data_IF_075766934117
#
_entry.id   IF_075766934117
#
_cell.length_a   1.000
_cell.length_b   1.000
_cell.length_c   1.000
_cell.angle_alpha   90.00
_cell.angle_beta   90.00
_cell.angle_gamma   90.00
#
_symmetry.space_group_name_H-M   'P 1'
#
loop_
_entity.id
_entity.type
_entity.pdbx_description
1 polymer ?
#
# COMPACT_ATOMS: atom_id res chain seq x y z
N UNK A 1 -32.75 41.28 15.17
CA UNK A 1 -31.17 41.08 14.50
C UNK A 1 -30.29 41.38 15.20
N UNK A 2 -29.87 40.37 15.90
CA UNK A 2 -28.86 40.74 16.68
C UNK A 2 -27.39 40.51 15.70
N UNK A 3 -26.64 40.53 15.53
CA UNK A 3 -24.72 40.26 15.03
C UNK A 3 -24.26 40.27 15.82
N UNK A 4 -23.90 39.33 16.21
CA UNK A 4 -22.87 38.41 16.99
C UNK A 4 -22.15 37.25 16.62
N UNK A 5 -21.31 37.48 15.93
CA UNK A 5 -20.47 36.40 15.64
C UNK A 5 -18.54 36.76 15.19
N UNK A 6 -18.58 37.82 15.57
CA UNK A 6 -16.65 37.84 14.80
C UNK A 6 -15.75 38.54 15.93
N UNK A 7 -15.54 37.90 17.20
CA UNK A 7 -13.97 38.58 18.20
C UNK A 7 -13.29 37.35 18.87
N UNK A 8 -13.81 36.02 18.93
CA UNK A 8 -13.10 35.24 19.60
C UNK A 8 -11.99 34.15 18.96
N UNK A 9 -12.03 34.26 17.88
CA UNK A 9 -10.66 33.58 17.09
C UNK A 9 -9.70 34.25 16.63
N UNK A 10 -9.25 35.63 16.36
CA UNK A 10 -8.19 36.37 16.09
C UNK A 10 -7.39 35.97 17.52
N UNK A 11 -7.32 35.89 18.68
CA UNK A 11 -5.91 35.85 19.69
C UNK A 11 -5.39 34.66 19.78
N UNK A 12 -5.75 33.67 19.61
CA UNK A 12 -4.90 32.29 19.42
C UNK A 12 -4.68 31.71 18.27
N UNK A 13 -4.99 32.23 17.32
CA UNK A 13 -4.12 32.88 15.73
C UNK A 13 -2.85 33.23 15.78
N UNK A 14 -2.96 33.90 16.32
CA UNK A 14 -1.58 35.48 16.53
C UNK A 14 -0.71 34.73 17.77
N UNK A 15 -1.45 33.87 18.83
CA UNK A 15 -0.60 32.92 19.92
C UNK A 15 0.00 31.87 19.15
N UNK A 16 -0.74 31.31 18.25
CA UNK A 16 0.04 30.09 17.25
C UNK A 16 1.39 30.35 16.63
N UNK A 17 0.72 31.29 15.75
CA UNK A 17 1.99 31.69 14.81
C UNK A 17 3.14 32.30 15.55
N UNK A 18 2.89 32.77 16.49
CA UNK A 18 3.85 33.69 17.83
C UNK A 18 5.03 32.40 18.08
N UNK A 19 4.14 31.16 18.28
CA UNK A 19 4.95 30.02 19.33
C UNK A 19 5.83 29.45 17.80
N UNK A 20 5.32 29.49 16.96
CA UNK A 20 6.34 29.04 15.65
C UNK A 20 7.71 29.20 15.16
N UNK A 21 7.35 30.89 15.48
CA UNK A 21 8.75 31.90 14.93
C UNK A 21 9.75 31.46 16.31
N UNK A 22 9.34 31.38 17.26
CA UNK A 22 10.05 31.12 18.61
C UNK A 22 10.64 29.83 18.27
N UNK A 23 10.45 28.56 17.64
CA UNK A 23 10.55 27.43 17.44
C UNK A 23 12.04 27.52 16.81
N UNK A 24 13.45 26.58 17.18
CA UNK A 24 14.10 26.47 16.40
C UNK A 24 14.65 25.83 14.86
N UNK A 25 15.20 26.37 13.89
CA UNK A 25 14.59 25.57 12.40
C UNK A 25 14.93 24.51 12.22
N UNK A 26 15.24 23.53 12.82
CA UNK A 26 15.52 22.18 13.20
C UNK A 26 13.87 21.42 14.14
N UNK A 27 13.56 22.41 15.17
CA UNK A 27 12.15 22.07 15.63
C UNK A 27 11.03 21.98 14.29
N UNK A 28 11.41 23.28 13.54
CA UNK A 28 10.06 23.90 12.67
C UNK A 28 10.17 22.07 11.15
N UNK A 29 11.60 21.84 10.96
CA UNK A 29 11.66 20.95 10.17
C UNK A 29 11.49 19.89 10.25
N UNK A 30 11.66 19.13 12.26
CA UNK A 30 10.76 18.03 12.42
C UNK A 30 9.51 17.86 12.50
N UNK A 31 8.80 18.83 12.97
CA UNK A 31 7.16 19.26 13.17
C UNK A 31 6.36 19.46 11.56
N UNK A 32 7.28 19.79 10.26
CA UNK A 32 6.55 19.66 8.83
C UNK A 32 7.19 18.01 8.77
N UNK A 33 8.39 17.82 8.16
CA UNK A 33 8.75 16.31 7.85
C UNK A 33 8.06 15.25 8.18
N UNK A 34 7.55 15.35 9.70
CA UNK A 34 6.59 14.46 10.65
C UNK A 34 4.53 14.52 10.02
N UNK A 35 4.92 15.72 8.96
CA UNK A 35 3.60 15.90 8.36
C UNK A 35 3.69 15.76 6.70
N UNK A 36 4.78 15.53 6.89
CA UNK A 36 5.31 15.40 4.86
C UNK A 36 5.31 16.88 3.73
N UNK A 37 5.18 18.07 4.68
CA UNK A 37 5.16 18.98 4.48
C UNK A 37 7.07 18.89 3.75
N UNK A 38 7.03 20.22 2.83
CA UNK A 38 8.19 20.82 2.12
C UNK A 38 9.47 21.38 3.72
N UNK A 39 10.14 21.07 3.38
CA UNK A 39 11.20 21.32 4.51
C UNK A 39 12.23 22.79 3.99
N UNK A 40 12.58 22.88 2.77
CA UNK A 40 13.37 23.87 1.86
C UNK A 40 12.85 25.34 2.27
N UNK A 41 13.56 26.05 3.02
CA UNK A 41 13.41 27.57 2.90
C UNK A 41 14.01 27.69 4.06
N UNK A 42 14.21 29.09 4.61
CA UNK A 42 14.88 30.01 5.98
C UNK A 42 13.46 29.56 7.08
N UNK A 43 14.19 30.54 7.94
CA UNK A 43 13.62 29.69 9.83
C UNK A 43 12.11 30.21 9.14
N UNK A 44 12.01 31.86 8.93
CA UNK A 44 10.98 32.64 8.84
C UNK A 44 9.41 31.68 7.59
N UNK A 45 9.78 30.95 6.44
CA UNK A 45 9.22 30.57 5.54
C UNK A 45 8.83 29.48 6.47
N UNK A 46 9.70 28.39 7.23
CA UNK A 46 9.20 27.17 7.94
C UNK A 46 8.25 27.27 8.66
N UNK A 47 8.34 28.94 9.33
CA UNK A 47 7.67 28.83 10.75
C UNK A 47 5.96 29.27 9.64
N UNK A 48 5.43 29.78 8.96
CA UNK A 48 4.98 29.85 8.13
C UNK A 48 4.23 28.77 7.11
N UNK A 49 5.00 27.80 7.09
CA UNK A 49 4.36 26.85 6.52
C UNK A 49 3.94 25.61 7.78
N UNK A 50 4.58 25.84 9.27
CA UNK A 50 4.19 25.23 10.23
C UNK A 50 2.92 25.26 10.64
N UNK A 51 2.80 26.93 10.87
CA UNK A 51 1.61 27.14 11.17
C UNK A 51 0.30 27.11 10.19
N UNK A 52 0.52 26.92 8.73
CA UNK A 52 -0.79 26.49 7.64
C UNK A 52 -0.53 25.25 7.70
N UNK A 53 0.03 24.16 8.41
CA UNK A 53 -0.28 23.18 8.71
C UNK A 53 -0.89 22.78 9.65
N UNK A 54 -0.49 23.02 10.56
CA UNK A 54 -1.29 23.46 11.95
C UNK A 54 -2.58 23.97 11.49
N UNK A 55 -3.29 24.93 10.98
CA UNK A 55 -4.44 25.31 10.92
C UNK A 55 -4.62 24.53 10.05
N UNK A 56 -4.32 23.66 8.49
CA UNK A 56 -4.73 22.74 8.13
C UNK A 56 -5.04 21.58 8.51
N UNK A 57 -5.07 21.28 9.52
CA UNK A 57 -4.92 19.92 10.78
C UNK A 57 -4.38 18.83 9.78
N UNK A 58 -3.27 19.29 9.59
CA UNK A 58 -2.25 18.43 8.38
C UNK A 58 -1.64 16.85 9.63
N UNK A 59 -2.55 16.03 9.03
CA UNK A 59 -2.01 14.83 9.75
C UNK A 59 -0.09 14.22 9.77
N UNK A 60 -0.63 13.53 11.13
CA UNK A 60 1.22 13.31 11.04
C UNK A 60 1.44 11.93 9.59
N UNK A 61 2.50 12.03 8.78
CA UNK A 61 2.68 11.13 8.26
C UNK A 61 2.47 9.33 9.36
N UNK A 62 1.54 8.82 8.54
CA UNK A 62 2.01 7.11 9.21
C UNK A 62 3.14 6.81 9.29
N UNK A 63 4.11 6.51 10.56
CA UNK A 63 5.38 6.04 10.49
C UNK A 63 5.65 4.73 9.52
N UNK A 64 7.05 4.48 8.73
CA UNK A 64 6.90 3.47 8.15
C UNK A 64 6.36 1.64 8.98
N UNK A 65 6.61 2.14 10.12
CA UNK A 65 6.00 0.55 11.13
C UNK A 65 5.03 0.99 11.29
N UNK A 66 4.37 2.02 11.70
CA UNK A 66 2.92 1.94 11.85
C UNK A 66 2.55 1.74 10.23
N UNK A 67 2.11 1.77 9.37
CA UNK A 67 2.12 1.28 8.35
C UNK A 67 2.09 0.29 7.92
N UNK A 68 3.47 -0.92 8.42
CA UNK A 68 3.55 -2.45 8.41
C UNK A 68 2.52 -2.74 9.26
N UNK A 69 2.35 -2.26 10.75
CA UNK A 69 1.50 -2.64 11.97
C UNK A 69 -0.03 -2.67 11.29
N UNK A 70 -0.40 -1.43 10.52
CA UNK A 70 -1.90 -1.80 9.73
C UNK A 70 -1.91 -2.76 8.54
N UNK A 71 -0.47 -2.91 8.15
CA UNK A 71 -1.21 -3.93 6.88
C UNK A 71 -0.97 -4.99 7.35
N UNK A 72 -0.10 -5.31 8.52
CA UNK A 72 -0.43 -7.02 9.24
C UNK A 72 -1.71 -7.35 9.81
N UNK A 73 -2.06 -6.37 10.76
CA UNK A 73 -3.65 -6.32 11.39
C UNK A 73 -5.04 -6.37 10.06
N UNK A 74 -4.95 -5.62 8.86
CA UNK A 74 -5.29 -5.67 7.83
C UNK A 74 -5.68 -7.31 7.28
N UNK A 75 -4.06 -7.78 7.12
CA UNK A 75 -3.98 -9.32 6.90
C UNK A 75 -4.20 -10.43 7.44
N UNK A 76 -4.35 -10.07 8.97
CA UNK A 76 -4.62 -10.87 10.00
C UNK A 76 -6.21 -10.68 10.07
N UNK A 77 -6.70 -10.14 9.87
CA UNK A 77 -8.65 -9.86 9.68
C UNK A 77 -8.82 -10.62 8.70
N UNK A 78 -8.45 -10.40 7.43
CA UNK A 78 -9.00 -11.30 6.37
C UNK A 78 -8.63 -12.83 6.44
N UNK A 79 -7.68 -13.03 7.36
CA UNK A 79 -7.61 -14.65 7.53
C UNK A 79 -8.73 -15.03 8.25
N UNK A 80 -8.73 -14.20 9.15
CA UNK A 80 -9.93 -14.87 10.57
C UNK A 80 -11.37 -14.24 10.00
N UNK A 81 -11.29 -13.53 9.07
CA UNK A 81 -13.09 -13.48 8.71
C UNK A 81 -13.53 -14.57 7.61
N UNK A 82 -12.80 -15.06 6.63
CA UNK A 82 -12.56 -16.22 5.75
C UNK A 82 -12.57 -17.88 6.67
N UNK A 83 -11.97 -17.29 7.92
CA UNK A 83 -11.52 -18.73 8.96
C UNK A 83 -10.89 -19.29 8.37
N UNK A 84 -9.75 -18.70 7.06
CA UNK A 84 -8.61 -19.73 6.86
C UNK A 84 -7.28 -19.64 7.56
N UNK A 85 -6.74 -20.27 7.50
CA UNK A 85 -4.92 -20.41 7.90
C UNK A 85 -3.92 -19.83 7.18
N UNK A 86 -2.92 -19.00 7.45
CA UNK A 86 -2.11 -18.43 6.48
C UNK A 86 -1.51 -19.16 5.98
N UNK A 87 -1.50 -18.88 4.40
CA UNK A 87 -0.48 -19.83 3.80
C UNK A 87 0.67 -19.92 3.69
N UNK A 88 1.36 -18.50 3.93
CA UNK A 88 2.74 -18.68 4.26
C UNK A 88 3.66 -19.45 5.37
N UNK A 89 2.35 -19.95 6.08
CA UNK A 89 2.94 -20.77 7.85
C UNK A 89 2.97 -22.55 6.99
N UNK A 90 2.17 -22.75 5.81
CA UNK A 90 1.53 -24.01 5.62
C UNK A 90 2.94 -24.85 5.52
N UNK A 91 3.29 -26.07 5.77
CA UNK A 91 4.45 -27.06 5.28
C UNK A 91 5.04 -27.20 4.03
N UNK A 92 5.93 -27.21 3.79
CA UNK A 92 6.43 -27.31 2.52
C UNK A 92 5.76 -28.84 1.77
N UNK A 93 5.49 -29.23 2.66
CA UNK A 93 5.26 -31.01 1.81
C UNK A 93 3.54 -30.92 1.55
N UNK A 94 2.54 -29.83 2.43
CA UNK A 94 1.90 -29.50 1.77
C UNK A 94 1.34 -29.45 0.30
N UNK A 95 2.57 -28.43 -0.02
CA UNK A 95 2.23 -27.87 -1.85
C UNK A 95 2.37 -29.22 -2.69
N UNK A 96 1.69 -28.81 -3.34
CA UNK A 96 1.78 -30.07 -4.55
C UNK A 96 2.48 -28.93 -5.82
N UNK A 97 3.68 -29.36 -6.96
CA UNK A 97 4.18 -28.57 -7.63
C UNK A 97 3.39 -28.60 -9.07
N UNK A 98 3.67 -27.64 -10.06
CA UNK A 98 2.44 -28.00 -11.20
C UNK A 98 1.21 -27.73 -11.06
N UNK A 99 1.02 -26.69 -9.99
CA UNK A 99 -0.55 -25.64 -10.27
C UNK A 99 -1.43 -25.82 -11.06
N UNK A 100 -0.63 -25.68 -12.77
CA UNK A 100 -1.39 -25.40 -13.91
C UNK A 100 -3.05 -25.29 -13.74
N UNK A 101 -3.31 -26.20 -14.09
CA UNK A 101 -4.38 -27.28 -14.25
C UNK A 101 -5.75 -26.65 -12.84
N UNK A 102 -4.81 -26.63 -11.66
CA UNK A 102 -5.71 -25.72 -10.59
C UNK A 102 -5.66 -24.30 -10.73
N UNK A 103 -4.90 -23.58 -11.33
CA UNK A 103 -5.71 -22.61 -11.93
C UNK A 103 -6.84 -22.15 -12.17
N UNK A 104 -7.54 -21.30 -11.64
CA UNK A 104 -9.15 -20.76 -12.03
C UNK A 104 -9.34 -20.44 -13.90
N UNK A 105 -10.08 -21.09 -14.49
CA UNK A 105 -10.68 -20.78 -15.44
C UNK A 105 -11.26 -19.12 -15.89
N UNK A 106 -9.96 -18.00 -15.57
CA UNK A 106 -10.70 -16.89 -15.31
C UNK A 106 -10.40 -16.59 -17.19
N UNK A 107 -11.58 -15.49 -16.95
CA UNK A 107 -12.07 -14.81 -18.21
C UNK A 107 -11.03 -13.54 -18.35
N UNK A 108 -10.15 -13.25 -19.43
CA UNK A 108 -9.24 -12.25 -19.66
C UNK A 108 -10.41 -11.10 -19.49
N UNK A 109 -11.27 -11.44 -20.27
CA UNK A 109 -11.88 -10.40 -20.57
C UNK A 109 -12.68 -9.66 -19.17
N UNK A 110 -12.73 -10.53 -18.48
CA UNK A 110 -13.28 -9.91 -16.46
C UNK A 110 -12.17 -9.52 -16.06
N UNK A 111 -10.67 -9.67 -16.07
CA UNK A 111 -9.52 -9.47 -15.44
C UNK A 111 -9.41 -8.07 -16.16
N UNK A 112 -9.46 -7.72 -17.53
CA UNK A 112 -9.23 -6.39 -18.31
C UNK A 112 -10.51 -5.68 -17.94
N UNK A 113 -11.37 -6.05 -17.61
CA UNK A 113 -12.33 -4.93 -17.16
C UNK A 113 -12.65 -4.84 -15.57
N UNK A 114 -11.92 -5.45 -14.63
CA UNK A 114 -11.44 -5.32 -13.20
C UNK A 114 -10.40 -4.34 -13.03
N UNK A 115 -9.10 -4.28 -13.83
CA UNK A 115 -7.78 -3.61 -14.08
C UNK A 115 -8.57 -2.07 -14.96
N UNK A 116 -9.31 -2.24 -15.66
CA UNK A 116 -9.79 -1.18 -16.42
C UNK A 116 -10.72 -0.47 -15.26
N UNK A 117 -11.36 -0.47 -14.73
CA UNK A 117 -11.97 0.13 -13.49
C UNK A 117 -11.01 0.82 -12.57
N UNK A 118 -9.98 -0.16 -12.08
CA UNK A 118 -9.57 1.12 -11.25
C UNK A 118 -8.24 1.58 -12.00
N UNK A 119 -8.60 3.09 -11.01
CA UNK A 119 -8.29 4.43 -11.46
C UNK A 119 -6.39 4.63 -12.36
N UNK A 120 -5.66 3.47 -11.86
CA UNK A 120 -4.25 3.10 -11.98
C UNK A 120 -3.94 2.88 -13.06
N UNK A 121 -4.33 2.09 -14.27
CA UNK A 121 -4.21 1.81 -15.23
C UNK A 121 -4.65 2.45 -16.58
N UNK A 122 -3.97 3.03 -17.45
CA UNK A 122 -4.60 3.52 -18.76
C UNK A 122 -4.75 2.19 -19.97
N UNK A 123 -5.66 2.57 -20.85
CA UNK A 123 -5.70 1.17 -21.95
C UNK A 123 -3.93 0.74 -22.87
N UNK A 124 -3.63 2.28 -22.56
CA UNK A 124 -1.86 1.81 -22.68
C UNK A 124 -0.96 0.47 -22.41
N UNK A 125 -1.46 0.63 -21.05
CA UNK A 125 -0.80 -0.05 -19.90
C UNK A 125 -1.21 -1.63 -20.09
N UNK A 126 -2.83 -1.99 -20.40
CA UNK A 126 -3.35 -2.94 -20.91
C UNK A 126 -2.32 -2.91 -22.42
N UNK A 127 -2.77 -2.86 -23.57
CA UNK A 127 -1.91 -3.12 -24.46
C UNK A 127 -0.61 -4.01 -24.60
N UNK A 128 0.15 -3.04 -23.33
CA UNK A 128 1.87 -3.47 -23.30
C UNK A 128 1.29 -4.77 -22.51
N UNK A 129 0.40 -5.03 -22.36
CA UNK A 129 0.52 -6.52 -21.33
C UNK A 129 -0.01 -8.00 -22.18
N UNK A 130 -1.07 -7.33 -23.52
CA UNK A 130 -1.46 -8.38 -24.22
C UNK A 130 -0.30 -8.64 -25.04
N UNK A 131 1.06 -8.29 -25.46
CA UNK A 131 2.31 -8.44 -26.38
C UNK A 131 3.37 -9.37 -25.72
N UNK A 132 3.49 -10.36 -25.97
CA UNK A 132 4.81 -11.46 -25.40
C UNK A 132 5.31 -11.03 -24.46
N UNK A 133 5.26 -10.19 -23.32
CA UNK A 133 5.63 -9.94 -22.23
C UNK A 133 5.71 -11.13 -20.87
N UNK A 134 4.83 -11.44 -20.99
CA UNK A 134 4.07 -12.63 -20.39
C UNK A 134 5.10 -13.57 -20.26
N UNK A 135 5.10 -14.34 -21.77
CA UNK A 135 5.92 -15.31 -22.56
C UNK A 135 7.56 -14.80 -22.00
N UNK A 136 7.91 -13.32 -22.12
CA UNK A 136 9.40 -13.25 -22.17
C UNK A 136 9.52 -13.25 -20.34
N UNK A 137 8.85 -12.83 -19.29
CA UNK A 137 9.04 -12.81 -18.08
C UNK A 137 9.23 -14.39 -18.11
N UNK A 138 7.99 -15.31 -18.02
CA UNK A 138 8.56 -16.56 -18.09
C UNK A 138 9.91 -17.01 -18.21
N UNK A 139 10.05 -16.87 -19.61
CA UNK A 139 11.19 -17.19 -20.36
C UNK A 139 12.39 -16.91 -19.69
N UNK A 140 12.46 -15.73 -19.41
CA UNK A 140 13.59 -14.84 -18.06
C UNK A 140 13.79 -15.09 -16.61
N UNK A 141 12.90 -16.14 -16.28
CA UNK A 141 12.42 -16.75 -14.50
C UNK A 141 11.99 -15.57 -14.08
N UNK A 142 11.71 -14.47 -14.80
CA UNK A 142 10.81 -13.83 -13.47
C UNK A 142 9.29 -13.67 -12.68
N UNK A 143 8.77 -15.24 -13.39
CA UNK A 143 7.98 -16.31 -13.18
C UNK A 143 8.07 -17.64 -13.09
N UNK A 144 8.41 -17.67 -11.81
CA UNK A 144 8.18 -19.40 -11.33
C UNK A 144 7.13 -20.39 -11.54
N UNK A 145 7.68 -21.37 -11.27
CA UNK A 145 6.35 -22.96 -10.87
C UNK A 145 5.35 -22.08 -10.24
N UNK A 146 3.89 -22.84 -10.08
CA UNK A 146 3.06 -22.91 -9.35
C UNK A 146 2.75 -23.70 -8.54
N UNK A 147 2.41 -23.64 -7.51
CA UNK A 147 2.15 -24.55 -6.27
C UNK A 147 0.60 -24.36 -5.68
N UNK A 148 0.04 -25.68 -5.21
CA UNK A 148 -0.92 -25.94 -5.16
C UNK A 148 -1.13 -26.57 -3.27
N UNK A 149 -1.90 -25.96 -2.96
CA UNK A 149 -2.37 -27.09 -1.74
C UNK A 149 -4.06 -27.05 -1.67
N UNK A 150 -4.81 -27.97 -0.98
CA UNK A 150 -6.20 -27.97 -0.37
C UNK A 150 -6.21 -27.51 1.10
N UNK A 151 -7.39 -27.11 1.48
CA UNK A 151 -7.40 -26.57 2.92
C UNK A 151 -7.50 -27.95 3.50
N UNK A 152 -6.69 -28.05 4.74
CA UNK A 152 -7.32 -29.08 5.71
C UNK A 152 -8.77 -29.31 6.19
N UNK A 153 -9.15 -27.90 6.52
CA UNK A 153 -10.49 -28.40 7.49
C UNK A 153 -12.02 -27.60 5.91
N UNK A 154 -11.74 -27.56 4.77
CA UNK A 154 -12.02 -27.06 3.59
C UNK A 154 -11.96 -27.69 2.25
N UNK A 155 -12.96 -28.56 1.61
CA UNK A 155 -12.60 -29.66 0.85
C UNK A 155 -12.98 -28.77 -0.31
N UNK A 156 -13.99 -27.63 -0.28
CA UNK A 156 -14.16 -26.86 -1.15
C UNK A 156 -13.39 -25.83 -1.80
N UNK A 157 -12.08 -25.50 -0.81
CA UNK A 157 -11.13 -24.49 -1.06
C UNK A 157 -9.63 -24.64 -1.37
N UNK A 158 -8.89 -24.13 -2.04
CA UNK A 158 -7.86 -24.44 -2.14
C UNK A 158 -6.47 -22.74 -1.86
N UNK A 159 -5.44 -23.36 -2.01
CA UNK A 159 -4.24 -22.11 -2.26
C UNK A 159 -3.88 -22.18 -3.54
N UNK A 160 -3.37 -21.11 -4.44
CA UNK A 160 -2.78 -21.36 -5.22
C UNK A 160 -1.53 -20.19 -4.85
N UNK A 161 -0.13 -20.21 -5.06
CA UNK A 161 1.01 -19.38 -5.00
C UNK A 161 1.54 -19.56 -6.07
N UNK A 162 2.83 -18.94 -6.26
CA UNK A 162 3.53 -18.60 -7.27
C UNK A 162 5.46 -17.80 -6.45
N UNK A 163 5.87 -17.93 -7.53
CA UNK A 163 7.26 -17.11 -7.05
C UNK A 163 7.21 -16.04 -8.36
N UNK A 164 7.21 -14.75 -7.66
CA UNK A 164 7.76 -14.08 -8.56
C UNK A 164 8.62 -12.99 -8.50
N UNK A 165 9.55 -12.59 -9.23
CA UNK A 165 10.74 -12.09 -9.22
C UNK A 165 10.85 -10.86 -9.35
N UNK A 166 11.09 -9.82 -8.71
CA UNK A 166 10.92 -8.33 -8.27
C UNK A 166 11.13 -7.77 -9.90
N UNK A 167 10.44 -7.38 -10.69
CA UNK A 167 10.69 -6.24 -11.91
C UNK A 167 12.04 -5.28 -12.21
N UNK A 168 12.04 -5.02 -10.69
CA UNK A 168 13.14 -3.58 -10.40
C UNK A 168 14.25 -4.34 -9.76
N UNK A 169 14.05 -5.30 -9.41
CA UNK A 169 15.51 -6.04 -8.53
C UNK A 169 15.76 -7.00 -8.69
N UNK A 170 16.34 -7.98 -9.58
CA UNK A 170 16.30 -9.51 -10.09
C UNK A 170 17.49 -10.06 -9.09
N UNK A 171 18.17 -9.77 -8.24
CA UNK A 171 19.06 -9.96 -6.42
C UNK A 171 17.92 -9.81 -5.48
N UNK A 172 16.46 -9.28 -5.61
CA UNK A 172 15.49 -8.74 -4.80
C UNK A 172 15.04 -10.40 -4.26
N UNK A 173 14.65 -10.11 -2.70
CA UNK A 173 13.99 -11.70 -2.65
C UNK A 173 12.26 -11.91 -3.40
N UNK A 174 12.59 -13.32 -3.21
CA UNK A 174 11.08 -13.32 -4.66
C UNK A 174 10.16 -12.98 -3.66
N UNK A 175 8.35 -12.06 -4.74
CA UNK A 175 7.11 -12.35 -3.83
C UNK A 175 6.45 -13.82 -4.04
N UNK A 176 6.09 -14.11 -2.96
CA UNK A 176 5.23 -15.31 -2.84
C UNK A 176 3.56 -14.58 -2.65
N UNK A 177 3.11 -14.20 -3.76
CA UNK A 177 1.50 -13.84 -4.13
C UNK A 177 1.09 -15.23 -3.79
N UNK A 178 -0.21 -15.07 -3.30
CA UNK A 178 -1.05 -16.36 -3.03
C UNK A 178 -2.65 -16.09 -3.40
N UNK A 179 -3.28 -16.79 -4.05
CA UNK A 179 -4.67 -16.82 -4.29
C UNK A 179 -5.43 -17.97 -3.12
N UNK A 180 -6.81 -17.39 -2.68
CA UNK A 180 -7.74 -18.02 -2.14
C UNK A 180 -8.57 -18.41 -3.05
N UNK A 181 -9.00 -19.75 -3.40
CA UNK A 181 -10.60 -20.11 -4.76
C UNK A 181 -11.25 -21.15 -4.12
#
# INVERSE_FOLDING_TARGET
>A
MDDHSYEVNKSDEDSKYKEFLEMTRAQLVDFLSARGQSVSGGKMSLAALAYKAWENGNPLKLTTQKHQDNLQQEYATILSDNGITDPLQLPAEQWSKDAIDKWPLVDMGKIFSYILKSSDFTADFVGKYKTQKAYSYFASKFVGPLWWTQLPHKDDFSFITGEVTPSQSVRGECHKPWLYI
#
